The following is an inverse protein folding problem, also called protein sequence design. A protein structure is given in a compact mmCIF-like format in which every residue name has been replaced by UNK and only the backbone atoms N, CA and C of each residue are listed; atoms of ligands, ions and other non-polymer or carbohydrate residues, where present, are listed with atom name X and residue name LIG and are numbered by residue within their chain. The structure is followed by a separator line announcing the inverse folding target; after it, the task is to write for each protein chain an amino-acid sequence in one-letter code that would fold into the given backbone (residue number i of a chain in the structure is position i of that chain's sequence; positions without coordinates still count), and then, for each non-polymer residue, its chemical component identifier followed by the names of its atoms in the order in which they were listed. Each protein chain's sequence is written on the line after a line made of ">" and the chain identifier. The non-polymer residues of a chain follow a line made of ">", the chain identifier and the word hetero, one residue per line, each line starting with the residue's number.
data_IF_908562796770
#
_entry.id   IF_908562796770
#
_cell.length_a   1.000
_cell.length_b   1.000
_cell.length_c   1.000
_cell.angle_alpha   90.00
_cell.angle_beta   90.00
_cell.angle_gamma   90.00
#
_symmetry.space_group_name_H-M   'P 1'
#
loop_
_entity.id
_entity.type
_entity.pdbx_description
1 polymer ?
#
# COMPACT_ATOMS: atom_id res chain seq x y z
N UNK A 1 -11.47 20.58 -15.57
CA UNK A 1 -10.27 20.08 -15.35
C UNK A 1 -9.73 18.70 -14.48
N UNK A 2 -9.60 17.87 -15.45
CA UNK A 2 -9.13 16.63 -14.99
C UNK A 2 -7.68 16.50 -14.19
N UNK A 3 -7.78 15.99 -13.10
CA UNK A 3 -6.73 15.84 -12.20
C UNK A 3 -6.31 14.14 -11.92
N UNK A 4 -4.67 14.21 -11.50
CA UNK A 4 -4.12 13.00 -10.84
C UNK A 4 -3.62 13.16 -9.88
N UNK A 5 -3.95 12.38 -8.78
CA UNK A 5 -2.51 12.52 -7.61
C UNK A 5 -2.18 11.46 -7.22
N UNK A 6 -1.00 11.30 -6.96
CA UNK A 6 -0.12 9.93 -7.16
C UNK A 6 0.43 10.39 -5.37
N UNK A 7 -0.71 9.19 -4.94
CA UNK A 7 -0.06 8.87 -3.34
C UNK A 7 0.92 7.99 -3.33
N UNK A 8 2.38 8.30 -3.01
CA UNK A 8 3.61 7.49 -3.14
C UNK A 8 3.97 6.99 -1.02
N UNK A 9 2.36 6.89 -0.86
CA UNK A 9 2.98 6.22 0.53
C UNK A 9 3.73 5.31 0.61
N UNK A 10 4.25 4.04 -0.37
CA UNK A 10 4.57 3.38 -0.55
C UNK A 10 5.96 3.02 -1.58
N UNK A 11 6.35 4.07 -2.02
CA UNK A 11 6.86 4.61 -3.02
C UNK A 11 6.66 4.90 -4.01
N UNK A 12 7.49 4.62 -5.37
CA UNK A 12 7.04 5.04 -7.03
C UNK A 12 8.08 3.93 -7.82
N UNK A 13 7.55 3.15 -8.52
CA UNK A 13 8.01 2.81 -9.98
C UNK A 13 7.69 2.65 -11.21
N UNK A 14 8.52 2.93 -12.37
CA UNK A 14 7.46 2.57 -13.68
C UNK A 14 5.95 1.72 -13.61
N UNK A 15 6.35 0.35 -13.67
CA UNK A 15 5.57 -0.69 -13.30
C UNK A 15 4.61 -0.57 -12.55
N UNK A 16 4.74 -0.20 -11.53
CA UNK A 16 3.71 0.72 -10.18
C UNK A 16 2.67 1.81 -10.76
N UNK A 17 3.46 2.17 -11.36
CA UNK A 17 2.53 3.79 -12.02
C UNK A 17 1.77 3.24 -13.06
N UNK A 18 2.17 2.86 -14.14
CA UNK A 18 1.24 2.07 -15.01
C UNK A 18 0.03 1.38 -14.70
N UNK A 19 0.68 0.53 -14.10
CA UNK A 19 -0.41 -0.77 -13.33
C UNK A 19 -1.20 0.68 -12.60
N UNK A 20 -0.81 1.03 -11.76
CA UNK A 20 -2.28 2.08 -10.92
C UNK A 20 -2.59 2.33 -12.06
N UNK A 21 -2.13 3.53 -13.21
CA UNK A 21 -2.96 4.07 -14.14
C UNK A 21 -3.88 3.30 -14.85
N UNK A 22 -3.74 1.95 -15.13
CA UNK A 22 -4.60 1.07 -15.37
C UNK A 22 -5.67 0.87 -14.78
N UNK A 23 -5.22 0.62 -13.55
CA UNK A 23 -6.11 0.08 -12.72
C UNK A 23 -7.23 1.08 -11.87
N UNK A 24 -7.11 2.34 -12.32
CA UNK A 24 -7.61 3.50 -12.00
C UNK A 24 -8.46 3.94 -13.72
N UNK A 25 -8.38 2.66 -14.37
CA UNK A 25 -9.38 2.99 -15.89
C UNK A 25 -8.80 3.35 -17.04
N UNK A 26 -7.31 3.44 -17.06
CA UNK A 26 -6.17 3.73 -18.41
C UNK A 26 -6.78 2.25 -19.27
N UNK A 27 -6.79 3.37 -20.68
CA UNK A 27 -7.49 1.93 -22.00
C UNK A 27 -6.13 1.19 -21.96
N UNK A 28 -6.31 0.06 -21.62
CA UNK A 28 -4.95 -1.11 -21.64
C UNK A 28 -4.94 -1.41 -22.93
N UNK A 29 -5.68 -1.42 -23.67
CA UNK A 29 -5.68 -2.28 -25.50
C UNK A 29 -5.05 -1.16 -26.05
N UNK A 30 -5.26 0.27 -25.87
CA UNK A 30 -4.72 1.38 -26.50
C UNK A 30 -3.56 1.38 -26.16
N UNK A 31 -3.15 1.27 -24.97
CA UNK A 31 -1.20 1.53 -24.42
C UNK A 31 -0.99 0.18 -24.85
N UNK A 32 -1.28 -0.58 -25.15
CA UNK A 32 -0.07 -2.26 -25.59
C UNK A 32 -0.45 -2.02 -27.71
N UNK A 33 -1.57 -1.22 -28.02
CA UNK A 33 -1.26 -1.10 -29.40
C UNK A 33 -0.20 -0.01 -29.90
N UNK A 34 -0.04 1.12 -28.77
CA UNK A 34 0.99 2.36 -29.00
C UNK A 34 1.96 1.52 -28.61
N UNK A 35 2.23 0.82 -27.46
CA UNK A 35 3.88 0.16 -27.21
C UNK A 35 4.04 -0.47 -28.46
N UNK A 36 3.43 -0.89 -29.00
CA UNK A 36 3.76 -2.38 -29.94
C UNK A 36 4.96 -1.48 -31.12
N UNK A 37 4.63 -0.03 -31.23
CA UNK A 37 4.85 0.87 -32.16
C UNK A 37 6.29 1.60 -31.84
N UNK A 38 6.80 0.90 -30.80
CA UNK A 38 8.35 0.98 -30.01
C UNK A 38 9.50 -0.76 -30.77
N UNK A 39 10.10 -0.14 -31.65
CA UNK A 39 10.42 -1.45 -32.15
C UNK A 39 11.62 -1.49 -31.89
N UNK A 40 12.04 -1.70 -30.48
CA UNK A 40 13.41 -2.20 -29.84
C UNK A 40 14.02 -3.51 -30.18
N UNK A 41 12.95 -4.01 -29.32
CA UNK A 41 13.01 -5.20 -28.52
C UNK A 41 11.22 -6.05 -28.69
N UNK A 42 11.44 -7.46 -28.86
CA UNK A 42 10.05 -8.53 -28.57
C UNK A 42 10.14 -8.23 -27.11
N UNK A 43 8.86 -8.21 -27.17
CA UNK A 43 8.40 -8.13 -25.17
C UNK A 43 6.80 -8.51 -25.63
N UNK A 44 6.22 -9.40 -24.14
CA UNK A 44 5.02 -9.50 -24.04
C UNK A 44 4.42 -8.74 -22.77
N UNK A 45 3.31 -7.77 -22.46
CA UNK A 45 2.95 -7.50 -21.38
C UNK A 45 1.80 -8.18 -20.73
N UNK A 46 2.23 -8.69 -19.45
CA UNK A 46 1.47 -9.68 -18.49
C UNK A 46 1.02 -8.82 -17.02
N UNK A 47 -0.01 -9.16 -17.25
CA UNK A 47 -1.14 -8.25 -16.38
C UNK A 47 -1.91 -8.98 -15.55
N UNK A 48 -1.52 -8.55 -14.19
CA UNK A 48 -2.17 -9.43 -12.99
C UNK A 48 -2.84 -8.48 -11.51
N UNK A 49 -4.03 -9.43 -11.45
CA UNK A 49 -4.55 -8.71 -10.26
C UNK A 49 -3.81 -9.76 -9.19
N UNK A 50 -3.21 -8.83 -8.39
CA UNK A 50 -2.63 -9.45 -6.85
C UNK A 50 -3.03 -8.44 -5.62
N UNK A 51 -3.00 -9.52 -4.13
CA UNK A 51 -3.21 -9.07 -2.90
C UNK A 51 -1.91 -8.36 -1.73
N UNK A 52 -1.55 -7.39 -2.10
CA UNK A 52 -0.48 -7.17 -1.18
C UNK A 52 -0.98 -6.62 0.27
N UNK A 53 -0.91 -7.52 1.16
CA UNK A 53 -1.52 -6.68 2.40
C UNK A 53 -2.58 -6.62 2.23
N UNK A 54 -3.80 -7.18 2.21
CA UNK A 54 -5.17 -7.04 1.86
C UNK A 54 -5.80 -5.88 0.76
N UNK A 55 -4.76 -5.26 -0.09
CA UNK A 55 -4.69 -3.94 -1.00
C UNK A 55 -4.73 -5.02 -2.47
N UNK A 56 -6.06 -5.47 -2.92
CA UNK A 56 -6.14 -5.72 -4.42
C UNK A 56 -5.27 -4.42 -5.32
N UNK A 57 -4.57 -4.92 -6.02
CA UNK A 57 -3.31 -4.31 -7.09
C UNK A 57 -3.13 -4.66 -8.21
N UNK A 58 -3.10 -3.81 -9.65
CA UNK A 58 -2.39 -4.64 -10.90
C UNK A 58 -1.30 -4.60 -11.07
N UNK A 59 -0.50 -5.75 -11.18
CA UNK A 59 0.61 -6.09 -11.40
C UNK A 59 1.10 -6.17 -12.87
N UNK A 60 1.88 -4.93 -12.95
CA UNK A 60 2.54 -5.20 -14.92
C UNK A 60 3.67 -5.83 -14.31
N UNK A 61 4.19 -7.23 -15.70
CA UNK A 61 5.14 -8.03 -15.69
C UNK A 61 5.65 -7.29 -17.31
N UNK A 62 6.82 -7.30 -17.35
CA UNK A 62 7.47 -6.74 -18.84
C UNK A 62 8.04 -8.60 -19.09
N UNK A 63 7.27 -9.50 -19.84
CA UNK A 63 7.95 -10.70 -20.45
C UNK A 63 8.74 -10.56 -21.35
N UNK A 64 10.08 -10.55 -21.38
CA UNK A 64 11.21 -10.86 -22.45
C UNK A 64 10.95 -12.26 -22.93
N UNK A 65 11.55 -11.66 -24.75
CA UNK A 65 11.46 -12.96 -25.65
C UNK A 65 12.66 -13.81 -25.43
N UNK A 66 12.89 -15.36 -24.79
CA UNK A 66 13.37 -15.80 -24.72
C UNK A 66 14.72 -16.15 -25.43
N UNK A 67 14.39 -16.12 -26.39
CA UNK A 67 14.94 -16.47 -28.03
C UNK A 67 16.04 -15.20 -28.26
N UNK A 68 15.56 -13.81 -28.17
CA UNK A 68 16.18 -12.32 -27.61
C UNK A 68 16.68 -12.41 -26.67
N UNK A 69 17.98 -12.41 -26.25
CA UNK A 69 18.59 -11.56 -25.35
C UNK A 69 18.80 -10.33 -25.14
N UNK A 70 18.37 -9.77 -23.90
CA UNK A 70 17.62 -8.74 -23.25
C UNK A 70 18.81 -7.53 -23.87
N UNK A 71 18.74 -6.59 -24.63
CA UNK A 71 19.82 -5.41 -23.98
C UNK A 71 19.84 -4.74 -23.40
N UNK A 72 20.69 -5.00 -22.50
CA UNK A 72 20.33 -4.16 -21.14
C UNK A 72 20.74 -3.20 -21.27
N UNK A 73 21.17 -2.45 -21.74
CA UNK A 73 21.79 -0.81 -21.74
C UNK A 73 21.85 -0.41 -23.40
N UNK A 74 20.92 1.07 -23.68
CA UNK A 74 21.08 1.94 -24.70
C UNK A 74 20.98 3.22 -24.36
N UNK A 75 21.64 3.69 -25.28
CA UNK A 75 22.08 5.38 -25.44
C UNK A 75 20.86 6.00 -25.37
N UNK A 76 20.60 7.13 -24.85
CA UNK A 76 19.69 7.70 -24.52
C UNK A 76 19.06 8.64 -25.55
N UNK A 77 20.41 8.62 -26.92
CA UNK A 77 19.78 9.18 -28.09
C UNK A 77 19.09 7.99 -29.16
N UNK A 78 19.31 6.81 -29.03
CA UNK A 78 18.78 5.52 -29.14
C UNK A 78 17.16 5.33 -28.81
N UNK A 79 16.68 6.09 -27.25
CA UNK A 79 15.24 6.10 -27.19
C UNK A 79 14.91 6.98 -27.22
N UNK A 80 15.43 8.55 -27.42
CA UNK A 80 14.26 9.51 -27.99
C UNK A 80 14.28 9.14 -29.62
N UNK A 81 15.17 9.05 -29.95
CA UNK A 81 15.50 8.08 -31.70
C UNK A 81 14.02 7.31 -31.82
N UNK A 82 14.02 6.21 -31.30
CA UNK A 82 12.69 5.20 -31.08
C UNK A 82 11.28 6.00 -31.03
N UNK A 83 11.17 6.62 -30.18
CA UNK A 83 9.71 7.61 -29.46
C UNK A 83 9.60 8.26 -30.46
N UNK A 84 10.32 9.25 -31.02
CA UNK A 84 10.24 10.00 -32.41
C UNK A 84 9.91 9.01 -33.58
N UNK A 85 10.32 8.14 -33.75
CA UNK A 85 9.71 7.17 -34.78
C UNK A 85 8.79 6.44 -34.28
N UNK A 86 7.69 6.41 -33.29
CA UNK A 86 6.70 5.50 -33.16
C UNK A 86 5.84 6.33 -33.61
N UNK A 87 5.59 7.94 -33.89
CA UNK A 87 4.68 8.07 -34.24
C UNK A 87 3.28 8.55 -33.33
N UNK A 88 3.80 8.38 -32.15
CA UNK A 88 2.48 8.48 -31.11
C UNK A 88 1.96 10.18 -31.36
N UNK A 89 0.87 10.61 -30.72
CA UNK A 89 0.58 11.83 -30.48
C UNK A 89 1.56 12.78 -29.72
N UNK A 90 1.84 14.32 -30.03
CA UNK A 90 2.61 15.07 -29.41
C UNK A 90 2.55 15.26 -28.31
N UNK A 91 1.49 15.24 -27.11
CA UNK A 91 1.35 14.91 -25.73
C UNK A 91 2.28 13.76 -25.38
N UNK A 92 2.06 12.67 -25.69
CA UNK A 92 2.71 11.61 -25.30
C UNK A 92 4.06 11.15 -25.69
N UNK A 93 4.46 12.09 -27.03
CA UNK A 93 5.78 11.94 -27.22
C UNK A 93 6.98 13.33 -26.26
N UNK A 94 6.13 14.20 -25.91
CA UNK A 94 5.96 15.14 -24.98
C UNK A 94 6.09 15.02 -23.86
N UNK A 95 5.38 14.26 -22.78
CA UNK A 95 5.66 13.33 -21.91
C UNK A 95 6.77 12.55 -21.55
N UNK A 96 6.75 11.34 -22.71
CA UNK A 96 7.93 10.47 -22.67
C UNK A 96 9.27 10.94 -22.42
N UNK A 97 9.47 12.21 -23.49
CA UNK A 97 10.75 12.71 -23.61
C UNK A 97 10.64 13.39 -22.32
N UNK A 98 10.11 14.25 -21.82
CA UNK A 98 10.02 14.91 -20.43
C UNK A 98 11.16 13.58 -19.36
N UNK A 99 10.58 13.01 -19.15
CA UNK A 99 10.61 11.72 -18.10
C UNK A 99 11.88 11.33 -18.47
N UNK A 100 12.55 10.88 -19.51
CA UNK A 100 13.49 9.99 -19.98
C UNK A 100 14.98 11.56 -20.08
N UNK A 101 14.72 12.79 -20.26
CA UNK A 101 15.07 14.28 -20.39
C UNK A 101 15.82 13.86 -19.00
N UNK A 102 15.17 14.15 -17.90
CA UNK A 102 15.09 14.30 -15.88
C UNK A 102 16.19 13.21 -15.86
N UNK A 103 15.96 11.80 -16.49
CA UNK A 103 17.02 10.34 -16.24
C UNK A 103 18.48 10.71 -16.45
N UNK A 104 18.43 11.63 -18.11
CA UNK A 104 19.34 11.53 -18.61
C UNK A 104 20.32 12.73 -17.96
N UNK A 105 19.71 13.79 -17.66
CA UNK A 105 20.41 15.38 -16.80
C UNK A 105 20.75 14.36 -15.71
N UNK A 106 20.76 13.68 -14.71
CA UNK A 106 21.09 12.98 -13.83
C UNK A 106 22.05 12.21 -13.87
N UNK A 107 21.86 11.23 -14.57
CA UNK A 107 22.75 10.19 -15.10
C UNK A 107 24.20 11.02 -15.91
N UNK A 108 24.05 12.17 -16.73
CA UNK A 108 24.88 12.47 -17.30
C UNK A 108 25.45 12.89 -15.96
N UNK A 109 25.34 14.06 -15.32
CA UNK A 109 26.13 14.59 -13.89
C UNK A 109 26.45 13.69 -13.03
N UNK A 110 25.95 12.73 -13.13
CA UNK A 110 26.71 11.57 -12.06
C UNK A 110 27.79 10.82 -12.78
N UNK A 111 27.26 10.48 -14.06
CA UNK A 111 29.20 10.07 -14.81
C UNK A 111 29.84 10.93 -15.29
N UNK A 112 29.60 11.82 -15.43
CA UNK A 112 30.37 13.74 -15.62
C UNK A 112 30.83 13.14 -17.32
N UNK A 113 29.63 12.73 -17.73
CA UNK A 113 29.63 12.95 -19.81
C UNK A 113 28.44 13.81 -20.24
N UNK A 114 28.78 14.50 -21.27
CA UNK A 114 27.26 15.07 -21.96
C UNK A 114 26.45 14.00 -22.21
N UNK A 115 25.41 14.76 -21.94
CA UNK A 115 23.57 14.04 -22.28
C UNK A 115 24.06 13.31 -23.54
N UNK A 116 24.36 13.83 -24.66
CA UNK A 116 24.05 12.74 -25.80
C UNK A 116 25.12 11.54 -26.18
N UNK A 117 25.91 11.54 -24.78
CA UNK A 117 26.61 10.35 -24.89
C UNK A 117 26.31 9.37 -23.30
N UNK A 118 25.09 9.82 -23.00
CA UNK A 118 24.38 9.30 -21.46
C UNK A 118 24.23 7.65 -22.71
N UNK A 119 24.58 6.56 -21.58
CA UNK A 119 24.30 5.25 -21.53
C UNK A 119 23.67 5.01 -20.27
N UNK A 120 22.27 4.76 -20.27
CA UNK A 120 21.62 4.01 -19.26
C UNK A 120 21.88 2.61 -19.13
N UNK A 121 22.56 2.13 -17.99
CA UNK A 121 22.46 1.22 -17.52
C UNK A 121 21.72 0.24 -16.59
N UNK A 122 20.89 0.87 -16.07
CA UNK A 122 19.11 -0.10 -15.66
C UNK A 122 17.81 0.81 -15.97
N UNK A 123 17.93 1.94 -16.78
CA UNK A 123 17.06 2.91 -17.36
C UNK A 123 16.82 1.85 -19.01
N UNK A 124 17.83 1.98 -19.48
CA UNK A 124 17.98 1.58 -20.52
C UNK A 124 17.45 0.05 -21.56
N UNK A 125 17.24 -0.81 -20.11
CA UNK A 125 16.55 -1.98 -20.86
C UNK A 125 14.78 -1.82 -20.67
N UNK A 126 14.16 -2.55 -21.63
CA UNK A 126 13.11 -2.41 -22.17
C UNK A 126 11.65 -2.50 -21.67
N UNK A 127 11.81 -3.23 -20.41
CA UNK A 127 10.90 -2.97 -18.87
C UNK A 127 11.51 -1.45 -19.20
N UNK A 128 12.21 -0.93 -18.65
CA UNK A 128 12.10 0.37 -17.97
C UNK A 128 11.24 1.79 -19.41
N UNK A 129 11.70 1.32 -20.67
CA UNK A 129 10.96 2.07 -21.32
C UNK A 129 9.60 1.63 -21.84
N UNK A 130 9.21 0.90 -21.62
CA UNK A 130 7.67 -0.02 -21.67
C UNK A 130 6.81 0.87 -20.24
N UNK A 131 7.36 0.92 -19.24
CA UNK A 131 7.11 1.58 -18.20
C UNK A 131 7.17 2.75 -18.35
N UNK A 132 8.19 3.73 -18.75
CA UNK A 132 7.74 5.58 -19.37
C UNK A 132 6.88 5.89 -19.72
N UNK A 133 7.06 4.96 -21.47
CA UNK A 133 6.39 5.19 -22.33
C UNK A 133 4.68 4.79 -22.01
N UNK A 134 4.64 3.64 -21.08
CA UNK A 134 3.46 3.17 -20.94
C UNK A 134 2.70 4.17 -19.90
N UNK A 135 3.40 4.94 -19.26
CA UNK A 135 2.84 6.11 -18.17
C UNK A 135 2.82 7.07 -19.01
N UNK A 136 3.11 7.44 -19.35
CA UNK A 136 2.73 8.46 -20.69
C UNK A 136 1.32 8.40 -21.64
N UNK A 137 1.58 6.84 -22.22
CA UNK A 137 0.45 6.80 -22.92
C UNK A 137 -1.37 6.52 -21.66
N UNK A 138 -1.14 6.00 -20.94
CA UNK A 138 -2.12 6.23 -19.60
C UNK A 138 -2.54 7.84 -19.26
N UNK A 139 -1.81 8.44 -18.98
CA UNK A 139 -1.94 9.67 -18.85
C UNK A 139 -2.82 10.45 -19.86
N UNK A 140 -2.35 10.28 -20.65
CA UNK A 140 -2.95 10.81 -22.09
C UNK A 140 -4.50 9.70 -22.56
N UNK A 141 -4.53 8.80 -22.49
CA UNK A 141 -5.65 7.79 -22.04
C UNK A 141 -6.63 8.32 -21.30
N UNK A 142 -6.45 8.49 -20.15
CA UNK A 142 -7.41 9.29 -18.91
C UNK A 142 -7.56 10.83 -19.24
N UNK A 143 -6.60 11.53 -20.39
CA UNK A 143 -7.33 13.21 -20.30
C UNK A 143 -6.41 13.91 -19.44
N UNK A 144 -5.54 13.43 -18.53
CA UNK A 144 -5.24 14.02 -17.34
C UNK A 144 -4.80 15.56 -17.43
N UNK A 145 -5.09 16.08 -17.50
CA UNK A 145 -4.46 17.46 -17.39
C UNK A 145 -3.93 18.42 -16.12
N UNK A 146 -3.72 17.69 -15.33
CA UNK A 146 -2.72 18.22 -14.16
C UNK A 146 -2.59 17.05 -12.99
N UNK A 147 -1.36 17.17 -13.16
CA UNK A 147 -0.91 15.82 -11.95
C UNK A 147 0.11 16.41 -10.60
N UNK A 148 -0.66 16.02 -9.47
CA UNK A 148 -0.08 16.33 -8.22
C UNK A 148 0.52 14.94 -7.42
N UNK A 149 1.45 15.10 -6.93
CA UNK A 149 2.03 13.78 -6.24
C UNK A 149 2.26 14.48 -4.40
N UNK A 150 1.93 13.49 -3.62
CA UNK A 150 2.11 13.19 -2.03
C UNK A 150 4.06 13.52 -2.32
N UNK A 151 4.59 13.92 -1.21
CA UNK A 151 6.17 13.80 -1.00
C UNK A 151 6.54 12.91 -1.16
N UNK A 152 7.64 12.11 -1.44
CA UNK A 152 7.76 10.49 -2.12
C UNK A 152 8.88 10.27 -1.06
N UNK A 153 8.78 8.86 -0.50
CA UNK A 153 9.89 8.56 0.19
C UNK A 153 10.40 7.47 -0.72
N UNK A 154 12.13 8.03 -0.54
CA UNK A 154 12.85 7.55 -1.53
C UNK A 154 13.91 5.96 -0.82
N UNK A 155 13.73 5.77 0.18
CA UNK A 155 14.20 4.43 1.69
C UNK A 155 15.47 4.94 1.82
N UNK A 156 16.24 3.76 2.23
CA UNK A 156 17.10 4.21 2.91
C UNK A 156 18.49 2.78 2.68
N UNK A 157 19.71 2.56 3.01
CA UNK A 157 20.33 1.70 3.12
C UNK A 157 21.33 1.39 1.64
N UNK A 158 21.63 0.33 1.41
CA UNK A 158 22.78 0.09 0.47
C UNK A 158 21.60 -1.33 -0.90
N UNK A 159 21.69 -0.97 -2.20
CA UNK A 159 21.70 -1.72 -3.70
C UNK A 159 22.67 -2.48 -4.14
N UNK A 160 22.52 -3.52 -4.81
CA UNK A 160 23.29 -3.81 -5.79
C UNK A 160 23.21 -3.76 -7.37
N UNK A 161 24.22 -2.85 -7.82
CA UNK A 161 23.67 -2.14 -9.47
C UNK A 161 25.13 -2.65 -10.18
N UNK A 162 24.91 -2.75 -11.13
CA UNK A 162 25.71 -3.03 -12.43
C UNK A 162 26.95 -2.64 -11.69
N UNK A 163 27.41 -1.07 -11.13
CA UNK A 163 28.05 -0.27 -10.81
C UNK A 163 28.96 -0.96 -9.53
N UNK A 164 28.32 -1.55 -8.72
CA UNK A 164 28.34 -2.21 -7.33
C UNK A 164 27.66 -1.98 -6.84
N UNK A 165 27.95 -1.79 -5.28
CA UNK A 165 27.03 -1.32 -3.97
C UNK A 165 27.14 -0.16 -3.85
N UNK A 166 25.44 0.47 -4.16
CA UNK A 166 25.67 1.94 -3.84
C UNK A 166 24.37 2.19 -2.92
N UNK A 167 24.55 3.57 -2.17
CA UNK A 167 23.98 4.00 -1.15
C UNK A 167 22.15 3.81 -1.76
N UNK A 168 21.47 3.68 -0.99
CA UNK A 168 19.73 4.52 -1.14
C UNK A 168 19.29 5.44 -0.56
N UNK A 169 18.81 6.76 -1.58
CA UNK A 169 19.01 6.36 -2.93
C UNK A 169 19.41 6.44 -3.64
N UNK A 170 19.82 5.62 -4.97
CA UNK A 170 20.61 5.53 -5.64
C UNK A 170 21.10 7.09 -5.97
N UNK A 171 21.92 7.50 -6.67
CA UNK A 171 22.59 8.56 -6.96
C UNK A 171 21.63 9.28 -7.91
N UNK A 172 21.36 8.76 -9.20
CA UNK A 172 20.44 9.25 -9.86
C UNK A 172 19.35 9.71 -9.33
N UNK A 173 18.95 9.08 -8.82
CA UNK A 173 16.96 9.10 -8.18
C UNK A 173 17.09 10.02 -7.52
N UNK A 174 18.20 10.20 -5.97
CA UNK A 174 18.28 11.65 -5.42
C UNK A 174 18.54 13.13 -6.26
N UNK A 175 19.78 12.99 -7.32
CA UNK A 175 19.78 13.87 -8.34
C UNK A 175 18.39 14.74 -8.72
N UNK A 176 18.03 13.45 -9.31
CA UNK A 176 16.04 14.07 -9.80
C UNK A 176 15.49 14.47 -8.53
N UNK A 177 15.71 13.94 -7.41
CA UNK A 177 14.81 14.58 -6.51
C UNK A 177 14.95 15.81 -5.94
N UNK A 178 16.33 16.47 -6.54
CA UNK A 178 16.93 17.87 -5.87
C UNK A 178 15.91 18.43 -6.05
N UNK A 179 15.60 19.35 -4.50
CA UNK A 179 14.78 20.43 -4.84
C UNK A 179 13.09 20.22 -4.60
N UNK A 180 12.76 18.54 -4.75
CA UNK A 180 11.74 18.18 -4.64
C UNK A 180 10.93 17.83 -3.32
N UNK A 181 9.68 18.02 -2.39
CA UNK A 181 9.68 16.90 -1.74
C UNK A 181 9.81 15.68 -1.22
N UNK A 182 10.33 15.51 -0.35
CA UNK A 182 10.49 13.66 0.13
C UNK A 182 9.88 13.67 0.91
N UNK A 183 9.82 12.30 1.89
CA UNK A 183 8.89 11.48 2.26
C UNK A 183 9.70 10.85 3.46
N UNK A 184 9.59 11.11 4.47
CA UNK A 184 10.18 9.81 5.81
C UNK A 184 9.47 8.35 5.01
N UNK A 185 10.25 7.30 5.41
CA UNK A 185 9.76 5.46 5.60
C UNK A 185 10.80 5.23 6.36
N UNK A 186 10.36 4.60 7.27
CA UNK A 186 10.19 3.05 8.01
C UNK A 186 11.80 2.06 7.14
N UNK A 187 11.55 1.97 6.21
CA UNK A 187 11.91 0.91 5.09
C UNK A 187 13.61 1.10 4.92
N UNK A 188 14.38 0.01 4.74
CA UNK A 188 15.96 -0.12 4.69
C UNK A 188 16.07 -0.54 3.32
N UNK A 189 15.24 0.07 2.39
CA UNK A 189 15.33 -0.63 0.89
C UNK A 189 14.90 0.63 -0.03
N UNK A 190 14.98 0.53 -1.45
CA UNK A 190 14.61 0.95 -2.62
C UNK A 190 12.90 0.99 -2.70
N UNK A 191 12.80 2.71 -1.85
CA UNK A 191 11.00 2.64 -2.20
C UNK A 191 10.99 3.21 -3.52
N UNK A 192 11.95 4.61 -4.10
CA UNK A 192 11.79 5.05 -5.21
C UNK A 192 12.79 4.68 -5.90
N UNK A 193 12.15 4.07 -7.80
CA UNK A 193 13.25 3.87 -8.29
C UNK A 193 13.80 4.78 -9.39
N UNK A 194 14.52 4.48 -10.15
CA UNK A 194 15.28 5.58 -11.19
C UNK A 194 13.79 6.01 -11.66
N UNK A 195 13.18 4.72 -12.69
CA UNK A 195 12.55 5.04 -13.22
C UNK A 195 11.21 5.81 -12.49
N UNK A 196 10.63 5.53 -11.53
CA UNK A 196 9.71 6.45 -10.04
C UNK A 196 9.94 8.04 -10.19
N UNK A 197 11.81 8.15 -9.87
CA UNK A 197 11.88 9.63 -10.16
C UNK A 197 12.16 10.28 -11.37
N UNK A 198 12.40 9.34 -12.12
CA UNK A 198 12.14 10.01 -13.65
C UNK A 198 10.16 10.62 -13.75
N UNK A 199 9.70 9.82 -13.28
CA UNK A 199 8.40 10.32 -13.66
C UNK A 199 8.19 11.39 -12.83
N UNK A 200 8.34 10.98 -11.52
CA UNK A 200 7.83 12.33 -10.35
C UNK A 200 8.36 13.74 -10.79
N UNK A 201 9.89 13.52 -11.35
CA UNK A 201 10.47 14.76 -11.51
C UNK A 201 10.07 15.34 -12.48
N UNK A 202 9.70 14.61 -13.85
CA UNK A 202 9.31 14.96 -15.24
C UNK A 202 8.10 15.50 -15.56
N UNK A 203 7.16 15.08 -15.00
CA UNK A 203 5.87 15.44 -15.06
C UNK A 203 4.81 15.68 -14.17
N UNK A 204 5.40 16.00 -12.41
CA UNK A 204 4.40 16.30 -11.64
C UNK A 204 4.43 17.94 -11.59
N UNK A 205 3.38 18.45 -11.58
CA UNK A 205 3.27 19.83 -11.58
C UNK A 205 3.12 20.45 -10.44
N UNK A 206 2.80 20.04 -9.28
CA UNK A 206 2.63 20.09 -7.84
C UNK A 206 2.99 18.91 -6.55
N UNK A 207 2.94 19.46 -5.78
CA UNK A 207 3.33 18.46 -4.65
C UNK A 207 2.34 19.07 -3.31
N UNK A 208 1.74 18.08 -2.95
CA UNK A 208 0.67 18.41 -1.83
C UNK A 208 0.62 17.19 -0.73
N UNK A 209 1.05 17.42 0.35
CA UNK A 209 1.14 16.21 1.87
C UNK A 209 -0.78 15.55 1.63
N UNK A 210 -1.40 16.68 1.52
CA UNK A 210 -2.89 16.22 1.48
C UNK A 210 -3.24 15.64 -0.14
N UNK A 211 -4.87 15.23 -0.20
CA UNK A 211 -5.66 15.15 -1.56
C UNK A 211 -5.93 16.98 -1.57
N UNK A 212 -5.63 17.24 -3.09
CA UNK A 212 -6.21 18.57 -3.41
C UNK A 212 -7.67 18.56 -3.71
N UNK A 213 -8.55 19.80 -3.31
CA UNK A 213 -9.58 19.60 -3.47
C UNK A 213 -10.67 19.12 -4.86
N UNK A 214 -10.77 18.35 -4.96
CA UNK A 214 -11.71 17.50 -6.23
C UNK A 214 -12.70 16.52 -5.85
N UNK A 215 -13.16 16.52 -6.83
CA UNK A 215 -14.47 14.96 -6.62
C UNK A 215 -13.36 13.45 -7.36
N UNK A 216 -13.14 12.88 -6.64
CA UNK A 216 -12.78 11.59 -7.05
C UNK A 216 -13.67 10.88 -7.97
N UNK A 217 -12.99 10.41 -9.08
CA UNK A 217 -13.83 9.69 -10.36
C UNK A 217 -13.51 8.20 -10.31
N UNK A 218 -11.87 7.83 -10.06
CA UNK A 218 -11.64 6.59 -10.11
C UNK A 218 -10.39 6.63 -8.91
N UNK A 219 -10.01 5.33 -8.65
CA UNK A 219 -9.03 5.06 -7.66
C UNK A 219 -8.34 3.86 -8.25
N UNK A 220 -6.94 3.90 -8.37
CA UNK A 220 -5.97 2.39 -8.99
C UNK A 220 -5.12 2.19 -7.83
N UNK A 221 -4.82 0.72 -7.86
CA UNK A 221 -3.69 0.51 -7.71
C UNK A 221 -2.41 -0.53 -8.01
N UNK A 222 -1.37 -0.16 -8.24
CA UNK A 222 -0.40 -0.74 -8.79
C UNK A 222 0.40 -1.22 -7.79
N UNK A 223 1.22 -2.49 -8.31
CA UNK A 223 1.54 -3.28 -7.13
C UNK A 223 3.18 -3.46 -7.48
N UNK A 224 3.75 -3.25 -6.77
CA UNK A 224 5.32 -3.51 -6.69
C UNK A 224 6.03 -4.98 -6.77
N UNK A 225 6.36 -5.26 -6.98
CA UNK A 225 6.89 -6.61 -7.34
C UNK A 225 7.89 -7.43 -5.68
N UNK A 226 8.29 -6.42 -4.61
CA UNK A 226 8.78 -6.83 -3.58
C UNK A 226 7.33 -7.17 -2.50
N UNK A 227 7.41 -7.87 -1.43
CA UNK A 227 6.72 -7.81 -0.04
C UNK A 227 7.31 -7.06 0.74
N UNK A 228 6.68 -5.49 1.35
CA UNK A 228 7.03 -4.99 2.79
C UNK A 228 6.65 -5.56 4.20
N UNK A 229 7.32 -5.86 5.24
CA UNK A 229 6.94 -6.38 6.02
C UNK A 229 6.01 -5.95 6.74
N UNK A 230 4.98 -4.40 6.81
CA UNK A 230 4.66 -3.93 7.79
C UNK A 230 3.62 -2.73 7.12
N UNK A 231 3.79 -2.77 5.31
CA UNK A 231 3.01 -1.75 4.29
C UNK A 231 2.34 -2.38 2.94
N UNK A 232 1.30 -2.47 2.65
CA UNK A 232 1.37 -2.76 1.12
C UNK A 232 1.90 -2.37 0.05
N UNK A 233 2.86 -3.21 -0.63
CA UNK A 233 4.07 -2.52 -1.69
C UNK A 233 3.40 -1.97 -2.91
N UNK A 234 2.37 -0.99 -3.50
CA UNK A 234 1.83 -0.52 -3.90
C UNK A 234 1.91 1.32 -4.06
N UNK A 235 1.36 1.77 -5.22
CA UNK A 235 1.44 2.66 -5.26
C UNK A 235 0.01 2.99 -5.84
N UNK A 236 -1.11 4.15 -5.10
CA UNK A 236 -2.34 4.23 -5.26
C UNK A 236 -2.21 5.51 -6.00
N UNK A 237 -3.15 5.59 -7.38
CA UNK A 237 -3.87 6.90 -8.22
C UNK A 237 -4.94 7.38 -8.00
N UNK A 238 -5.03 8.68 -7.67
CA UNK A 238 -6.72 9.19 -7.80
C UNK A 238 -7.17 9.82 -8.28
N UNK A 239 -7.70 9.46 -9.81
CA UNK A 239 -7.98 9.92 -10.63
C UNK A 239 -9.82 11.17 -10.64
N UNK A 240 -9.82 12.41 -10.88
CA UNK A 240 -10.79 13.41 -10.64
C UNK A 240 -10.51 14.57 -11.01
N UNK A 241 -11.67 15.35 -10.70
CA UNK A 241 -11.89 16.45 -11.50
C UNK A 241 -11.80 17.50 -10.19
N UNK A 242 -11.30 18.81 -10.46
CA UNK A 242 -11.29 19.94 -9.44
C UNK A 242 -13.06 20.86 -9.30
N UNK A 243 -13.58 20.41 -8.56
CA UNK A 243 -14.83 21.22 -8.05
C UNK A 243 -15.15 22.05 -8.05
N UNK A 244 -15.97 23.14 -8.90
CA UNK A 244 -15.73 24.76 -8.99
C UNK A 244 -16.91 25.04 -7.68
N UNK A 245 -17.77 24.01 -7.05
CA UNK A 245 -18.97 24.20 -6.45
C UNK A 245 -18.98 23.00 -5.00
N UNK A 246 -17.91 23.31 -4.07
CA UNK A 246 -17.40 22.40 -2.91
C UNK A 246 -18.63 22.62 -1.97
N UNK A 247 -20.13 23.83 -1.93
CA UNK A 247 -20.86 24.09 -1.69
C UNK A 247 -21.88 23.49 -1.64
N UNK A 248 -22.04 22.50 -2.42
CA UNK A 248 -23.49 21.84 -2.82
C UNK A 248 -23.60 20.32 -2.39
N UNK A 249 -22.78 19.67 -2.17
CA UNK A 249 -22.34 18.64 -1.80
C UNK A 249 -23.09 18.10 0.23
N UNK A 250 -23.90 17.81 0.18
CA UNK A 250 -24.89 17.14 1.47
C UNK A 250 -24.97 15.83 1.02
N UNK A 251 -24.10 15.11 1.57
CA UNK A 251 -24.32 13.73 1.55
C UNK A 251 -25.70 13.09 2.12
N UNK A 252 -26.64 12.62 1.61
CA UNK A 252 -27.78 12.04 1.48
C UNK A 252 -27.40 10.74 2.23
N UNK A 253 -27.11 10.54 3.81
CA UNK A 253 -27.27 9.42 4.11
C UNK A 253 -28.65 8.16 3.91
N UNK A 254 -29.21 7.57 2.89
CA UNK A 254 -30.06 7.43 2.13
C UNK A 254 -30.02 5.51 2.72
N UNK A 255 -28.94 4.99 3.07
CA UNK A 255 -28.95 3.43 3.23
C UNK A 255 -27.89 3.64 4.52
N UNK A 256 -28.06 3.78 5.80
CA UNK A 256 -27.71 3.81 7.18
C UNK A 256 -28.44 3.57 8.14
N UNK A 257 -29.84 2.89 7.82
CA UNK A 257 -30.81 2.60 9.00
C UNK A 257 -30.63 1.57 8.46
N UNK A 258 -29.74 0.46 9.40
CA UNK A 258 -30.09 -0.87 9.83
C UNK A 258 -31.03 -0.97 10.72
N UNK A 259 -32.13 -1.00 10.70
CA UNK A 259 -33.06 -1.74 11.81
C UNK A 259 -32.87 -3.04 12.13
N UNK A 260 -32.19 -3.16 13.19
CA UNK A 260 -31.36 -4.28 14.20
C UNK A 260 -33.03 -4.02 15.18
N UNK A 261 -33.81 -5.13 14.87
CA UNK A 261 -34.63 -5.15 16.13
C UNK A 261 -33.92 -6.78 16.57
N UNK A 262 -33.96 -6.36 17.96
CA UNK A 262 -33.33 -7.70 18.99
C UNK A 262 -34.70 -8.16 19.44
N UNK A 263 -35.01 -9.35 19.13
CA UNK A 263 -36.41 -9.73 19.83
C UNK A 263 -35.37 -10.83 21.16
N UNK A 264 -35.71 -10.41 22.36
CA UNK A 264 -35.62 -10.92 23.32
C UNK A 264 -36.66 -11.99 24.65
N UNK A 265 -36.43 -13.44 23.93
CA UNK A 265 -37.29 -14.02 24.99
C UNK A 265 -36.83 -14.59 26.02
N UNK A 266 -37.49 -13.85 27.17
CA UNK A 266 -37.53 -14.42 28.52
C UNK A 266 -38.25 -15.39 28.62
N UNK A 267 -38.14 -16.66 29.45
CA UNK A 267 -39.22 -17.29 30.11
C UNK A 267 -39.23 -16.76 31.60
N UNK A 268 -40.24 -16.28 32.28
CA UNK A 268 -40.17 -16.26 33.45
C UNK A 268 -41.50 -17.36 34.03
N UNK A 269 -41.52 -18.34 34.86
CA UNK A 269 -42.83 -18.86 35.66
C UNK A 269 -42.83 -17.84 36.35
N UNK A 270 -44.32 -17.80 36.67
CA UNK A 270 -45.17 -17.00 37.88
C UNK A 270 -44.98 -15.83 38.02
N UNK A 271 -45.45 -14.86 37.19
CA UNK A 271 -46.54 -13.79 37.75
C UNK A 271 -46.82 -12.84 36.11
N UNK A 272 -48.43 -12.41 35.85
CA UNK A 272 -48.91 -12.19 34.99
C UNK A 272 -48.48 -10.56 35.79
N UNK A 273 -48.05 -9.91 34.51
CA UNK A 273 -48.53 -8.51 34.13
C UNK A 273 -47.66 -8.25 32.65
N UNK A 274 -48.50 -7.93 31.53
CA UNK A 274 -47.45 -7.58 30.41
C UNK A 274 -47.39 -5.97 30.23
N UNK A 275 -46.19 -5.42 29.83
CA UNK A 275 -45.91 -4.16 29.46
C UNK A 275 -45.19 -4.38 28.00
N UNK A 276 -45.61 -3.62 26.99
CA UNK A 276 -44.85 -3.40 25.78
C UNK A 276 -43.71 -2.17 25.87
N UNK A 277 -42.56 -2.20 26.10
CA UNK A 277 -41.77 -0.86 25.64
C UNK A 277 -41.19 -0.71 24.27
N UNK A 278 -41.17 0.48 23.40
CA UNK A 278 -40.27 0.66 22.36
C UNK A 278 -39.55 1.47 23.01
N UNK A 279 -38.39 1.57 22.33
CA UNK A 279 -37.22 2.49 22.79
C UNK A 279 -36.75 3.42 21.44
N UNK A 280 -36.80 4.54 21.67
CA UNK A 280 -35.78 5.18 20.43
C UNK A 280 -34.82 6.49 21.23
N UNK A 281 -33.80 5.69 21.02
CA UNK A 281 -32.55 6.41 21.11
C UNK A 281 -31.98 7.97 21.22
N UNK A 282 -32.83 8.74 21.19
CA UNK A 282 -32.53 10.26 20.65
C UNK A 282 -31.85 10.91 22.38
N UNK A 283 -30.74 11.74 21.86
CA UNK A 283 -30.42 12.15 23.22
C UNK A 283 -30.46 12.65 24.69
N UNK A 284 -29.86 12.10 25.20
CA UNK A 284 -29.77 12.72 26.90
C UNK A 284 -30.49 13.92 27.49
N UNK A 285 -31.73 13.61 28.27
CA UNK A 285 -32.43 14.14 29.84
C UNK A 285 -33.18 13.43 30.03
N UNK A 286 -33.26 13.28 31.14
CA UNK A 286 -34.75 12.47 31.54
C UNK A 286 -34.91 13.27 32.91
N UNK A 287 -35.92 13.89 32.98
CA UNK A 287 -36.32 14.62 34.81
C UNK A 287 -37.95 13.94 34.82
N UNK A 288 -37.92 13.63 35.63
CA UNK A 288 -39.15 12.43 36.24
C UNK A 288 -39.94 13.80 36.90
N UNK A 289 -40.73 13.70 37.50
CA UNK A 289 -42.47 14.79 38.43
C UNK A 289 -43.19 13.48 38.26
N UNK A 290 -43.35 13.22 39.44
CA UNK A 290 -44.45 12.39 40.06
C UNK A 290 -45.19 13.56 41.29
N UNK A 291 -46.71 13.00 40.93
CA UNK A 291 -47.33 13.69 41.64
C UNK A 291 -48.02 12.34 41.93
N UNK A 292 -47.86 11.99 43.62
CA UNK A 292 -49.43 11.69 44.70
C UNK A 292 -49.49 12.07 45.45
N UNK A 293 -50.81 12.20 45.58
CA UNK A 293 -51.55 12.74 46.86
C UNK A 293 -51.56 11.36 47.69
N UNK A 294 -51.51 10.71 48.79
CA UNK A 294 -52.15 10.81 50.01
C UNK A 294 -51.02 11.02 51.02
N UNK A 295 -51.45 11.25 52.26
CA UNK A 295 -51.08 11.86 53.51
C UNK A 295 -49.92 11.21 54.28
N UNK A 296 -49.73 12.91 54.60
CA UNK A 296 -48.37 12.38 55.71
C UNK A 296 -46.92 11.32 55.54
N UNK A 297 -46.09 11.73 54.64
CA UNK A 297 -44.04 11.93 55.14
C UNK A 297 -43.60 12.18 53.95
N UNK A 298 -42.72 13.17 53.83
CA UNK A 298 -42.15 13.16 52.91
C UNK A 298 -40.47 12.50 53.27
N UNK A 299 -39.78 11.73 52.82
CA UNK A 299 -38.39 11.19 52.40
C UNK A 299 -38.00 11.71 51.20
N UNK A 300 -36.34 11.94 51.44
CA UNK A 300 -35.66 12.26 50.40
C UNK A 300 -34.94 11.45 49.91
N UNK A 301 -34.11 10.78 48.84
CA UNK A 301 -33.07 9.70 48.72
C UNK A 301 -32.50 10.51 47.85
N UNK A 302 -30.93 10.94 48.50
CA UNK A 302 -30.26 11.80 46.85
C UNK A 302 -29.50 10.06 46.42
N UNK A 303 -29.50 9.88 45.58
CA UNK A 303 -28.80 8.81 44.82
C UNK A 303 -27.53 9.02 44.16
N UNK A 304 -26.26 9.20 44.19
CA UNK A 304 -25.24 9.52 43.31
C UNK A 304 -25.18 8.58 42.64
N UNK A 305 -25.34 8.25 41.22
CA UNK A 305 -24.33 7.59 40.67
C UNK A 305 -23.17 7.40 40.29
N UNK A 306 -21.72 7.36 40.69
CA UNK A 306 -20.44 7.13 40.22
C UNK A 306 -21.15 6.38 39.09
N UNK A 307 -20.47 6.89 37.45
CA UNK A 307 -20.16 5.83 36.41
C UNK A 307 -18.65 6.02 36.06
N UNK A 308 -17.98 5.43 36.66
CA UNK A 308 -17.04 4.74 36.36
C UNK A 308 -16.89 3.64 35.03
N UNK A 309 -16.41 4.17 33.78
CA UNK A 309 -16.43 3.78 32.89
C UNK A 309 -14.88 2.86 32.79
N UNK A 310 -14.89 1.45 33.30
CA UNK A 310 -13.77 0.72 33.18
C UNK A 310 -13.85 0.20 31.35
N UNK A 311 -13.22 0.13 30.56
CA UNK A 311 -13.32 -0.41 29.22
C UNK A 311 -12.74 -1.81 29.30
N UNK A 312 -12.98 -2.87 29.23
CA UNK A 312 -12.40 -3.85 29.15
C UNK A 312 -12.43 -4.51 27.49
N UNK A 313 -11.58 -4.85 26.97
CA UNK A 313 -10.93 -5.02 25.86
C UNK A 313 -10.72 -6.56 26.55
N UNK A 314 -11.96 -7.27 25.62
CA UNK A 314 -12.13 -8.77 25.75
C UNK A 314 -11.22 -9.27 24.54
N UNK A 315 -9.55 -9.92 24.81
CA UNK A 315 -9.09 -10.86 23.47
C UNK A 315 -9.56 -12.02 23.52
N UNK A 316 -9.99 -12.81 22.32
CA UNK A 316 -10.18 -13.91 22.44
C UNK A 316 -8.74 -14.43 21.79
N UNK A 317 -8.12 -15.62 22.63
CA UNK A 317 -7.30 -16.73 22.71
C UNK A 317 -7.65 -17.92 23.00
N UNK A 318 -8.00 -18.59 22.14
CA UNK A 318 -8.10 -19.85 22.25
C UNK A 318 -6.68 -20.80 22.46
N UNK A 319 -6.64 -21.39 23.51
CA UNK A 319 -5.76 -22.00 23.81
C UNK A 319 -6.17 -23.29 24.76
N UNK A 320 -6.28 -24.38 24.05
CA UNK A 320 -6.36 -25.74 24.82
C UNK A 320 -5.46 -26.01 25.82
N UNK A 321 -5.69 -26.27 27.09
CA UNK A 321 -5.31 -26.73 28.04
C UNK A 321 -5.76 -28.53 28.11
N UNK A 322 -4.61 -29.16 27.91
CA UNK A 322 -3.98 -30.75 28.40
C UNK A 322 -3.42 -30.33 29.83
N UNK A 323 -3.60 -30.85 30.87
CA UNK A 323 -2.89 -30.97 32.38
C UNK A 323 -2.24 -32.24 32.31
N UNK A 324 -0.65 -32.36 32.51
CA UNK A 324 -0.02 -33.28 33.23
C UNK A 324 0.29 -32.84 34.80
N UNK A 325 -0.22 -33.34 35.64
CA UNK A 325 0.01 -32.91 37.30
C UNK A 325 1.49 -33.68 37.64
N UNK A 326 2.79 -32.76 37.83
CA UNK A 326 4.35 -33.76 38.13
C UNK A 326 4.20 -32.62 39.37
N UNK A 327 4.28 -33.37 40.70
CA UNK A 327 4.36 -32.91 41.99
C UNK A 327 5.90 -33.42 42.21
N UNK A 328 7.01 -32.54 42.30
CA UNK A 328 8.01 -32.73 43.21
C UNK A 328 8.03 -32.19 44.23
N UNK A 329 8.25 -33.03 45.70
CA UNK A 329 8.75 -32.11 46.97
C UNK A 329 10.41 -32.53 47.37
N UNK A 330 10.76 -31.02 47.43
CA UNK A 330 12.17 -30.79 48.14
C UNK A 330 12.52 -31.12 49.37
N UNK A 331 12.54 -32.69 49.52
CA UNK A 331 14.00 -32.87 50.83
C UNK A 331 14.97 -33.26 50.91
N UNK A 332 15.78 -32.33 51.64
CA UNK A 332 17.27 -32.69 51.90
C UNK A 332 17.17 -33.91 52.94
N UNK A 333 18.29 -34.62 53.06
CA UNK A 333 19.38 -34.98 54.00
C UNK A 333 20.36 -36.23 53.49
N UNK A 334 21.66 -35.85 53.68
CA UNK A 334 22.58 -36.75 54.38
C UNK A 334 23.30 -38.07 53.52
N UNK A 335 24.16 -38.24 52.59
CA UNK A 335 24.83 -39.05 52.30
C UNK A 335 25.71 -40.10 53.46
N UNK A 336 25.18 -41.08 52.90
CA UNK A 336 25.94 -42.37 53.48
C UNK A 336 26.44 -43.60 52.43
N UNK A 337 27.30 -43.36 52.50
CA UNK A 337 28.31 -44.35 51.54
C UNK A 337 28.16 -46.09 51.86
N UNK A 338 27.72 -46.67 51.35
CA UNK A 338 28.38 -48.29 51.35
C UNK A 338 28.84 -48.84 50.19
N UNK A 339 30.07 -49.47 49.31
CA UNK A 339 30.44 -49.93 48.74
C UNK A 339 30.18 -51.38 49.05
N UNK A 340 29.43 -52.56 47.96
CA UNK A 340 29.86 -53.37 47.75
C UNK A 340 29.60 -54.06 45.95
N UNK A 341 30.77 -55.10 46.12
CA UNK A 341 30.86 -55.58 44.51
C UNK A 341 29.98 -56.95 44.68
N UNK A 342 29.42 -57.48 43.71
CA UNK A 342 29.52 -59.17 42.84
C UNK A 342 29.36 -58.80 41.71
N UNK A 343 29.93 -59.41 40.56
CA UNK A 343 29.98 -60.06 39.92
C UNK A 343 29.00 -60.97 39.03
N UNK A 344 28.97 -61.27 37.59
CA UNK A 344 28.56 -62.43 37.17
C UNK A 344 27.57 -62.45 35.56
N UNK A 345 28.23 -62.13 34.80
CA UNK A 345 28.05 -62.58 33.35
C UNK A 345 26.18 -62.49 32.79
N UNK A 346 25.98 -62.41 31.73
CA UNK A 346 26.14 -63.13 30.53
C UNK A 346 25.79 -62.37 29.19
N UNK A 347 26.75 -62.57 28.63
CA UNK A 347 26.46 -61.89 26.80
C UNK A 347 26.06 -63.42 26.34
N UNK A 348 25.99 -63.44 24.75
CA UNK A 348 25.64 -62.52 23.79
C UNK A 348 23.95 -62.88 22.58
N UNK A 349 23.73 -62.00 22.02
CA UNK A 349 23.14 -62.01 20.99
C UNK A 349 22.98 -60.99 20.00
N UNK A 350 23.86 -60.89 18.68
CA UNK A 350 24.56 -59.86 18.03
C UNK A 350 23.22 -60.24 16.82
N UNK A 351 22.81 -58.86 16.05
CA UNK A 351 21.73 -58.60 15.07
C UNK A 351 22.41 -59.12 13.75
N UNK A 352 21.53 -59.53 12.77
CA UNK A 352 21.74 -58.69 11.16
C UNK A 352 21.07 -58.11 10.92
#
# INVERSE_FOLDING_TARGET
>A
MRILYLDCFSGISGDMTLGALVDAGADRAYIEDELSKIKLEPYTLEWKRVVKRGISALKLDVILDPEHPPKKHRHYSEIVGAIQKAEFNERVTALSLAIFEKIAISEAKIHGTPIEKVHFHEVGAIDSIVDIVGVALAIDSLQIERIFSSPVPLGSGTIHIDHGIYPVPAPATLEMMRGLPIASTPYSLEMTTPTGAGIISGIVDEFSKSFPPMVVDHIGYGAGTRDLPKQPNVLRVVVGRIDPFIGKWQVSHEHLAHDHSHEHTHTHDDHHHHHEHTHTHDDHHHQHDHAHKHDNHSHSHDHKHDHDHDHDHDHDHDHDHDHDHDHDHDHHHHDHSHTHTHHGDATPGTPQ
#
